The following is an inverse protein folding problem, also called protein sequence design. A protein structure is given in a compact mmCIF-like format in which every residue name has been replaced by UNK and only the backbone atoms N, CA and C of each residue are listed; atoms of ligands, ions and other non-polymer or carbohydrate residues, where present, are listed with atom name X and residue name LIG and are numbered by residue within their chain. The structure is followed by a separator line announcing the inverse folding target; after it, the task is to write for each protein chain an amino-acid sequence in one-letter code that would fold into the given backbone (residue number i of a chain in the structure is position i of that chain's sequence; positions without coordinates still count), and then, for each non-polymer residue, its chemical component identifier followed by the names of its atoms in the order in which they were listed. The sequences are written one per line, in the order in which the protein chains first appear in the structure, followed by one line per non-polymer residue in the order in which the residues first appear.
data_IF_721273127043
#
_entry.id   IF_721273127043
#
_cell.length_a   1.000
_cell.length_b   1.000
_cell.length_c   1.000
_cell.angle_alpha   90.00
_cell.angle_beta   90.00
_cell.angle_gamma   90.00
#
_symmetry.space_group_name_H-M   'P 1'
#
loop_
_entity.id
_entity.type
_entity.pdbx_description
1 polymer ?
#
# COMPACT_ATOMS: atom_id res chain seq x y z
N UNK A 1 -1.33 12.96 -3.14
CA UNK A 1 -2.23 12.62 -2.03
C UNK A 1 -1.25 11.65 -0.41
N UNK A 2 -0.19 11.36 -1.02
CA UNK A 2 0.39 10.51 -0.06
C UNK A 2 1.30 11.05 1.42
N UNK A 3 0.88 12.72 1.29
CA UNK A 3 1.61 13.45 2.57
C UNK A 3 0.28 14.03 3.30
N UNK A 4 -0.70 14.68 2.27
CA UNK A 4 -2.04 15.49 3.20
C UNK A 4 -2.53 14.46 3.86
N UNK A 5 -3.05 13.57 3.14
CA UNK A 5 -4.19 12.67 3.52
C UNK A 5 -3.83 12.03 4.65
N UNK A 6 -2.46 11.57 4.79
CA UNK A 6 -2.03 10.53 5.83
C UNK A 6 -2.27 11.47 7.16
N UNK A 7 -1.40 12.89 6.60
CA UNK A 7 -1.64 13.86 8.26
C UNK A 7 -2.83 14.18 8.48
N UNK A 8 -4.09 14.58 7.74
CA UNK A 8 -5.79 14.86 8.21
C UNK A 8 -5.78 13.65 8.59
N UNK A 9 -5.68 12.07 8.67
CA UNK A 9 -5.94 10.98 9.40
C UNK A 9 -5.37 11.09 10.79
N UNK A 10 -3.63 11.08 10.74
CA UNK A 10 -3.17 11.39 11.95
C UNK A 10 -4.12 12.28 13.07
N UNK A 11 -3.93 13.58 12.45
CA UNK A 11 -4.91 14.63 13.55
C UNK A 11 -6.22 14.08 13.66
N UNK A 12 -6.97 13.38 13.14
CA UNK A 12 -8.42 12.90 13.51
C UNK A 12 -8.25 11.84 14.59
N UNK A 13 -7.53 10.84 14.20
CA UNK A 13 -6.38 9.35 15.34
C UNK A 13 -6.78 10.35 16.18
N UNK A 14 -5.65 11.63 16.42
CA UNK A 14 -5.17 11.72 17.91
C UNK A 14 -5.90 12.23 18.93
N UNK A 15 -7.49 12.34 18.07
CA UNK A 15 -8.40 12.95 18.80
C UNK A 15 -9.61 12.13 19.03
N UNK A 16 -9.64 10.78 18.36
CA UNK A 16 -10.60 10.00 19.10
C UNK A 16 -10.32 9.12 20.26
N UNK A 17 -11.37 8.81 20.93
CA UNK A 17 -11.70 8.27 21.91
C UNK A 17 -12.14 7.01 22.15
N UNK A 18 -11.95 5.87 22.21
CA UNK A 18 -12.61 4.60 22.53
C UNK A 18 -12.89 4.17 23.63
N UNK A 19 -14.56 3.52 23.80
CA UNK A 19 -15.08 3.10 25.09
C UNK A 19 -14.78 1.72 25.34
N UNK A 20 -14.95 0.84 24.51
CA UNK A 20 -14.79 -0.66 24.60
C UNK A 20 -13.54 -0.93 25.08
N UNK A 21 -13.03 -1.71 26.21
CA UNK A 21 -12.30 -2.07 26.94
C UNK A 21 -11.25 -3.00 25.68
N UNK A 22 -11.57 -3.61 24.64
CA UNK A 22 -10.96 -4.46 24.30
C UNK A 22 -10.71 -3.39 22.65
N UNK A 23 -10.84 -2.72 22.15
CA UNK A 23 -10.52 -1.72 21.05
C UNK A 23 -9.68 -0.67 22.02
N UNK A 24 -9.68 -0.06 23.17
CA UNK A 24 -9.30 0.65 23.76
C UNK A 24 -7.67 -0.11 24.38
N UNK A 25 -7.33 -1.21 24.63
CA UNK A 25 -6.25 -1.61 24.33
C UNK A 25 -5.87 -1.96 23.31
N UNK A 26 -6.08 -2.06 22.17
CA UNK A 26 -5.50 -2.24 20.85
C UNK A 26 -5.05 -0.71 20.27
N UNK A 27 -5.95 0.64 20.52
CA UNK A 27 -5.48 1.79 20.78
C UNK A 27 -4.23 1.96 21.16
N UNK A 28 -4.72 1.96 22.77
CA UNK A 28 -3.43 2.56 23.18
C UNK A 28 -1.89 1.85 23.28
N UNK A 29 -2.30 0.71 22.41
CA UNK A 29 -0.63 -0.05 21.63
C UNK A 29 -0.63 0.52 20.56
N UNK A 30 -1.49 1.10 19.82
CA UNK A 30 -1.05 1.85 17.94
C UNK A 30 -0.57 2.91 18.78
N UNK A 31 -1.20 3.79 19.57
CA UNK A 31 -0.43 5.20 20.07
C UNK A 31 1.05 5.09 20.36
N UNK A 32 1.22 4.27 21.27
CA UNK A 32 2.31 3.42 21.76
C UNK A 32 3.99 3.56 20.82
N UNK A 33 3.43 3.87 19.67
CA UNK A 33 3.94 3.34 18.56
C UNK A 33 5.27 5.17 18.05
N UNK A 34 3.45 5.90 18.83
CA UNK A 34 4.18 7.40 18.54
C UNK A 34 4.62 7.70 16.85
N UNK A 35 2.55 7.48 16.64
CA UNK A 35 2.44 7.87 14.76
C UNK A 35 3.32 8.98 14.37
N UNK A 36 2.72 10.20 15.64
CA UNK A 36 3.39 11.65 14.89
C UNK A 36 4.77 11.85 14.56
N UNK A 37 5.89 11.34 15.27
CA UNK A 37 7.14 10.73 15.00
C UNK A 37 7.57 10.11 13.84
N UNK A 38 7.03 9.26 13.52
CA UNK A 38 6.55 8.34 12.41
C UNK A 38 6.54 8.52 11.37
N UNK A 39 5.26 9.19 11.14
CA UNK A 39 4.90 10.56 10.10
C UNK A 39 6.04 11.02 9.77
N UNK A 40 6.77 12.28 10.55
CA UNK A 40 7.74 13.03 9.82
C UNK A 40 8.64 12.26 9.57
N UNK A 41 9.30 10.99 10.05
CA UNK A 41 10.30 10.68 9.93
C UNK A 41 10.18 9.85 8.25
N UNK A 42 8.94 8.83 7.74
CA UNK A 42 8.22 8.30 6.87
C UNK A 42 7.96 9.53 5.69
N UNK A 43 7.78 10.84 6.12
CA UNK A 43 7.57 12.21 4.70
C UNK A 43 8.95 12.43 4.44
N UNK A 44 10.46 12.57 5.72
CA UNK A 44 11.47 13.15 5.29
C UNK A 44 12.22 11.76 4.12
N UNK A 45 11.95 10.29 4.39
CA UNK A 45 12.29 8.90 3.68
C UNK A 45 11.81 9.11 2.09
N UNK A 46 10.82 9.76 2.34
CA UNK A 46 9.61 9.92 1.05
C UNK A 46 10.15 11.40 0.40
N UNK A 47 10.50 12.27 0.89
CA UNK A 47 11.09 13.81 0.24
C UNK A 47 12.68 13.05 0.00
N UNK A 48 13.29 12.32 0.55
CA UNK A 48 14.64 11.75 -0.42
C UNK A 48 14.29 10.47 -1.77
N UNK A 49 13.11 10.47 -1.74
CA UNK A 49 13.35 8.99 -2.76
C UNK A 49 12.10 10.00 -4.06
N UNK A 50 12.96 9.52 -4.67
CA UNK A 50 12.11 10.33 -6.47
C UNK A 50 11.47 9.03 -6.67
N UNK A 51 9.99 9.64 -7.22
CA UNK A 51 9.25 9.49 -7.46
C UNK A 51 8.42 9.66 -8.45
N UNK A 52 7.43 9.37 -9.46
CA UNK A 52 7.29 10.65 -10.75
C UNK A 52 5.75 10.23 -9.81
N UNK A 53 5.08 11.74 -10.65
CA UNK A 53 3.71 12.02 -9.89
C UNK A 53 2.62 11.63 -11.03
N UNK A 54 2.14 10.84 -11.12
CA UNK A 54 1.28 10.29 -12.42
C UNK A 54 -0.17 10.37 -11.68
N UNK A 55 -1.65 9.87 -12.40
CA UNK A 55 -2.53 9.65 -11.93
C UNK A 55 -2.58 7.98 -11.20
N UNK A 56 -3.51 8.19 -10.25
CA UNK A 56 -3.05 6.91 -9.47
C UNK A 56 -4.11 6.52 -9.10
N UNK A 57 -4.13 5.22 -8.89
CA UNK A 57 -5.92 4.68 -8.62
C UNK A 57 -5.80 4.64 -6.99
N UNK A 58 -4.59 4.26 -6.39
CA UNK A 58 -4.12 4.44 -4.92
C UNK A 58 -5.01 3.44 -4.06
N UNK A 59 -5.47 2.25 -4.75
CA UNK A 59 -6.19 1.25 -4.16
C UNK A 59 -6.33 -0.21 -5.12
N UNK A 60 -5.39 -0.23 -5.83
CA UNK A 60 -5.09 -1.36 -6.76
C UNK A 60 -5.30 -3.04 -6.33
N UNK A 61 -5.84 -3.08 -5.17
CA UNK A 61 -6.68 -4.29 -4.71
C UNK A 61 -7.37 -5.34 -5.33
N UNK A 62 -7.33 -6.44 -5.53
CA UNK A 62 -7.75 -7.60 -5.68
C UNK A 62 -9.44 -7.53 -6.16
N UNK A 63 -9.79 -7.03 -5.35
CA UNK A 63 -11.55 -6.78 -5.29
C UNK A 63 -12.14 -5.76 -6.58
N UNK A 64 -10.27 -5.29 -6.97
CA UNK A 64 -10.96 -3.98 -7.51
C UNK A 64 -9.97 -4.25 -9.35
N UNK A 65 -10.18 -5.44 -9.11
CA UNK A 65 -9.56 -6.22 -10.51
C UNK A 65 -10.36 -7.24 -11.19
N UNK A 66 -11.14 -6.65 -12.29
CA UNK A 66 -11.93 -7.47 -13.04
C UNK A 66 -11.30 -8.41 -13.85
N UNK A 67 -11.97 -9.82 -13.77
CA UNK A 67 -11.13 -10.71 -15.12
C UNK A 67 -12.42 -10.87 -16.41
N UNK A 68 -12.67 -10.30 -17.25
CA UNK A 68 -13.34 -9.92 -18.56
C UNK A 68 -13.71 -11.81 -18.59
N UNK A 69 -14.99 -12.15 -18.67
CA UNK A 69 -15.36 -12.94 -19.29
C UNK A 69 -15.13 -12.89 -21.34
N UNK A 70 -15.14 -14.04 -21.93
CA UNK A 70 -15.11 -14.15 -22.74
C UNK A 70 -13.86 -13.62 -24.26
N UNK A 71 -13.02 -13.01 -23.22
CA UNK A 71 -11.51 -12.30 -23.63
C UNK A 71 -10.66 -13.50 -23.27
N UNK A 72 -10.62 -14.46 -22.84
CA UNK A 72 -9.75 -15.80 -22.67
C UNK A 72 -8.79 -16.11 -23.85
N UNK A 73 -9.36 -16.11 -25.09
CA UNK A 73 -8.74 -16.47 -26.44
C UNK A 73 -8.09 -15.24 -27.21
N UNK A 74 -8.00 -14.38 -25.96
CA UNK A 74 -7.16 -12.59 -26.74
C UNK A 74 -6.15 -12.68 -26.40
N UNK A 75 -4.87 -12.65 -26.46
CA UNK A 75 -3.58 -12.24 -25.99
C UNK A 75 -3.19 -10.93 -25.11
N UNK A 76 -4.04 -9.54 -25.02
CA UNK A 76 -3.81 -8.57 -24.84
C UNK A 76 -4.63 -7.73 -24.06
N UNK A 77 -5.85 -8.18 -23.08
CA UNK A 77 -6.88 -7.17 -22.17
C UNK A 77 -7.32 -8.37 -21.57
N UNK A 78 -7.48 -9.06 -20.60
CA UNK A 78 -8.12 -9.61 -19.71
C UNK A 78 -9.15 -8.89 -18.50
N UNK A 79 -8.26 -8.01 -18.33
CA UNK A 79 -8.14 -7.08 -17.06
C UNK A 79 -8.74 -5.61 -16.74
N UNK A 80 -10.13 -5.67 -15.89
CA UNK A 80 -9.89 -4.44 -15.70
C UNK A 80 -9.74 -3.58 -14.57
N UNK A 81 -9.38 -2.41 -14.19
CA UNK A 81 -9.75 -1.47 -12.87
C UNK A 81 -10.63 -0.67 -13.06
N UNK A 82 -11.26 -1.19 -12.05
CA UNK A 82 -12.65 -0.36 -11.33
C UNK A 82 -12.70 0.84 -9.71
N UNK A 83 -13.39 1.10 -9.24
CA UNK A 83 -13.53 1.68 -8.19
C UNK A 83 -12.23 2.82 -7.62
N UNK A 84 -12.60 3.93 -8.65
CA UNK A 84 -11.86 4.47 -8.75
C UNK A 84 -11.76 5.73 -7.32
N UNK A 85 -12.36 5.67 -6.30
CA UNK A 85 -12.90 6.09 -5.16
C UNK A 85 -11.63 7.23 -4.46
N UNK A 86 -10.62 6.52 -4.24
CA UNK A 86 -9.27 6.56 -3.93
C UNK A 86 -8.29 7.66 -5.26
N UNK A 87 -8.44 7.67 -6.18
CA UNK A 87 -8.10 7.87 -7.27
C UNK A 87 -7.52 9.26 -7.54
N UNK A 88 -6.09 9.79 -7.80
CA UNK A 88 -5.56 11.03 -7.62
C UNK A 88 -4.58 11.09 -8.28
N UNK A 89 -3.75 12.13 -8.22
CA UNK A 89 -2.60 12.25 -8.86
C UNK A 89 -1.89 12.27 -7.41
N UNK A 90 -0.51 11.50 -8.00
CA UNK A 90 0.14 10.86 -6.31
C UNK A 90 0.98 10.02 -6.95
N UNK A 91 2.30 9.56 -6.08
CA UNK A 91 3.47 8.99 -6.64
C UNK A 91 3.28 7.79 -7.50
N UNK A 92 3.85 7.04 -8.17
CA UNK A 92 3.71 6.51 -8.58
C UNK A 92 4.27 4.86 -8.25
N UNK A 93 5.33 5.36 -6.75
CA UNK A 93 5.73 4.38 -6.00
C UNK A 93 5.19 4.10 -5.04
N UNK A 94 3.28 5.15 -4.82
CA UNK A 94 2.45 4.81 -3.69
C UNK A 94 1.77 3.29 -4.49
N UNK A 95 1.27 3.59 -5.93
CA UNK A 95 0.33 2.86 -6.41
C UNK A 95 0.54 1.65 -6.50
N UNK A 96 1.70 1.04 -6.61
CA UNK A 96 2.46 -0.09 -7.03
C UNK A 96 3.12 -0.49 -5.73
N UNK A 97 3.84 0.17 -5.10
CA UNK A 97 3.77 0.03 -3.22
C UNK A 97 2.73 -0.62 -2.49
N UNK A 98 1.53 -0.07 -2.92
CA UNK A 98 0.18 -0.80 -2.67
C UNK A 98 -0.19 -2.26 -3.04
N UNK A 99 0.18 -1.72 -4.04
CA UNK A 99 -0.37 -3.61 -4.81
C UNK A 99 0.21 -4.36 -4.40
N UNK A 100 1.73 -4.31 -4.31
CA UNK A 100 2.45 -5.20 -3.81
C UNK A 100 1.88 -5.85 -2.19
N UNK A 101 1.71 -4.37 -1.19
CA UNK A 101 1.05 -4.47 -0.11
C UNK A 101 0.53 -5.43 -0.14
N UNK A 102 -0.68 -5.69 -0.71
CA UNK A 102 -2.06 -6.14 -0.63
C UNK A 102 -2.15 -7.44 -1.16
N UNK A 103 -1.03 -7.85 -1.72
CA UNK A 103 -0.48 -9.53 -1.71
C UNK A 103 -0.59 -10.32 -0.34
N UNK A 104 -0.12 -9.53 0.90
CA UNK A 104 -0.26 -10.06 2.13
C UNK A 104 -1.41 -10.31 2.84
N UNK A 105 -2.61 -9.57 2.24
CA UNK A 105 -3.93 -9.20 2.58
C UNK A 105 -4.93 -10.29 1.73
N UNK A 106 -5.99 -10.93 3.01
CA UNK A 106 -7.08 -11.78 1.87
C UNK A 106 -8.47 -11.65 2.68
N UNK A 107 -9.24 -10.45 1.92
CA UNK A 107 -10.33 -10.37 2.81
C UNK A 107 -11.39 -11.27 2.32
N UNK A 108 -11.31 -12.21 1.85
CA UNK A 108 -11.99 -13.46 1.74
C UNK A 108 -12.83 -14.29 2.95
N UNK A 109 -12.53 -13.83 3.91
CA UNK A 109 -12.47 -14.20 4.83
C UNK A 109 -13.78 -14.32 5.62
N UNK A 110 -14.80 -15.18 5.98
CA UNK A 110 -15.96 -15.26 6.74
C UNK A 110 -16.12 -15.20 8.22
N UNK A 111 -14.90 -15.49 8.82
CA UNK A 111 -14.95 -15.37 10.18
C UNK A 111 -13.91 -14.02 10.84
N UNK A 112 -14.73 -13.65 12.35
CA UNK A 112 -13.50 -12.45 12.37
C UNK A 112 -11.91 -12.87 12.87
N UNK A 113 -11.09 -11.97 12.33
CA UNK A 113 -11.81 -11.05 12.19
C UNK A 113 -11.52 -10.12 10.43
N UNK A 114 -12.39 -10.85 9.54
CA UNK A 114 -12.88 -10.95 8.24
C UNK A 114 -11.86 -10.84 7.46
N UNK A 115 -10.58 -10.85 7.58
CA UNK A 115 -9.24 -11.35 6.52
C UNK A 115 -7.93 -12.14 7.23
N UNK A 116 -7.22 -12.47 6.62
CA UNK A 116 -5.71 -13.20 6.73
C UNK A 116 -4.52 -12.17 6.43
N UNK A 117 -3.86 -12.44 7.00
CA UNK A 117 -2.97 -12.09 6.82
C UNK A 117 -1.19 -13.35 6.73
N UNK A 118 -0.60 -13.14 5.14
CA UNK A 118 0.39 -13.58 5.22
C UNK A 118 1.68 -12.59 4.57
N UNK A 119 2.67 -12.67 5.83
CA UNK A 119 3.53 -11.53 5.47
C UNK A 119 4.79 -12.20 4.25
N UNK A 120 4.62 -13.43 4.34
CA UNK A 120 5.32 -14.46 3.47
C UNK A 120 4.86 -13.94 2.23
N UNK A 121 4.02 -13.45 1.50
CA UNK A 121 2.89 -13.63 0.51
C UNK A 121 3.51 -12.23 -0.18
N UNK A 122 3.95 -11.25 0.59
CA UNK A 122 4.72 -10.07 -0.23
C UNK A 122 5.99 -10.62 -1.04
N UNK A 123 5.51 -9.66 -2.37
CA UNK A 123 6.59 -10.20 -3.56
C UNK A 123 7.73 -10.56 -3.15
N UNK A 124 8.65 -11.20 -4.06
CA UNK A 124 9.67 -11.69 -3.98
C UNK A 124 10.68 -10.44 -4.72
N UNK A 125 11.50 -9.68 -4.31
CA UNK A 125 12.39 -9.30 -5.64
C UNK A 125 12.39 -9.65 -6.99
N UNK A 126 12.35 -10.98 -7.05
CA UNK A 126 12.12 -11.46 -8.64
C UNK A 126 10.91 -11.18 -9.19
N UNK A 127 9.74 -11.63 -8.24
CA UNK A 127 8.39 -11.30 -8.88
C UNK A 127 8.26 -9.36 -8.74
N UNK A 128 8.97 -8.43 -8.19
CA UNK A 128 8.93 -7.37 -8.03
C UNK A 128 9.37 -6.72 -9.06
N UNK A 129 10.64 -7.28 -9.55
CA UNK A 129 11.77 -6.87 -10.91
C UNK A 129 10.35 -7.35 -12.23
N UNK A 130 9.75 -8.66 -12.51
CA UNK A 130 9.08 -9.11 -12.86
C UNK A 130 7.88 -8.24 -13.39
N UNK A 131 7.40 -7.36 -12.20
CA UNK A 131 6.26 -5.81 -12.35
C UNK A 131 6.77 -5.12 -12.83
N UNK A 132 7.39 -4.52 -12.17
CA UNK A 132 8.35 -3.10 -12.63
C UNK A 132 8.77 -3.59 -14.20
N UNK A 133 9.44 -4.56 -14.72
CA UNK A 133 9.65 -4.24 -16.28
C UNK A 133 8.50 -4.38 -17.03
N UNK A 134 7.27 -5.23 -16.94
CA UNK A 134 6.28 -4.91 -17.60
C UNK A 134 5.93 -3.46 -17.58
N UNK A 135 5.07 -2.55 -16.34
CA UNK A 135 4.97 -1.69 -16.20
C UNK A 135 5.71 -0.54 -16.73
N UNK A 136 7.33 -0.95 -16.80
CA UNK A 136 8.33 -0.11 -17.70
C UNK A 136 7.93 -0.24 -19.21
N UNK A 137 7.92 -0.85 -19.45
CA UNK A 137 7.93 -1.68 -21.03
C UNK A 137 6.80 -0.74 -21.19
N UNK A 138 5.66 -1.08 -20.85
CA UNK A 138 4.22 -0.56 -21.23
C UNK A 138 4.22 0.99 -20.88
N UNK A 139 4.92 1.95 -19.96
CA UNK A 139 4.93 3.14 -19.71
C UNK A 139 5.90 4.10 -20.57
N UNK A 140 6.59 3.64 -21.15
CA UNK A 140 8.01 3.82 -22.15
C UNK A 140 8.35 3.04 -22.96
N UNK A 141 8.18 3.45 -24.38
CA UNK A 141 8.14 3.05 -25.98
C UNK A 141 9.70 2.77 -25.61
N UNK A 142 10.69 3.85 -24.97
CA UNK A 142 12.35 3.89 -25.13
C UNK A 142 12.43 2.46 -24.00
N UNK A 143 11.71 1.81 -23.51
CA UNK A 143 12.64 1.10 -22.43
C UNK A 143 13.14 -0.24 -23.17
N UNK A 144 12.74 -1.02 -24.56
CA UNK A 144 13.44 -2.06 -25.21
C UNK A 144 14.78 -1.51 -25.71
N UNK A 145 14.63 -0.44 -26.31
CA UNK A 145 15.40 0.16 -26.99
C UNK A 145 17.08 0.61 -26.11
N UNK A 146 17.10 0.61 -24.43
CA UNK A 146 18.09 0.69 -23.73
C UNK A 146 18.71 -0.50 -23.97
N UNK A 147 20.17 -0.59 -23.16
CA UNK A 147 20.84 -1.60 -22.86
C UNK A 147 20.66 -2.26 -21.82
N UNK A 148 20.91 -3.59 -21.71
CA UNK A 148 20.36 -4.45 -20.43
C UNK A 148 21.03 -3.64 -18.88
N UNK A 149 21.99 -3.23 -18.94
CA UNK A 149 22.79 -2.69 -17.90
C UNK A 149 21.75 -1.11 -17.26
N UNK A 150 20.97 -0.74 -18.65
CA UNK A 150 20.46 0.68 -18.00
C UNK A 150 18.91 0.04 -17.84
N UNK A 151 18.48 -1.15 -18.12
CA UNK A 151 17.26 -1.43 -17.61
C UNK A 151 17.31 -2.16 -16.72
N UNK A 152 18.07 -2.60 -16.01
CA UNK A 152 18.51 -3.14 -15.14
C UNK A 152 18.62 -2.24 -13.79
N UNK A 153 19.53 -0.92 -14.28
CA UNK A 153 19.58 0.07 -13.28
C UNK A 153 18.34 0.35 -12.94
N UNK A 154 17.23 0.71 -14.25
CA UNK A 154 16.36 1.51 -13.62
C UNK A 154 15.33 0.77 -12.97
N UNK A 155 15.23 -0.43 -13.35
CA UNK A 155 14.20 -1.84 -12.55
C UNK A 155 14.50 -1.67 -11.04
N UNK A 156 16.04 -1.53 -10.88
CA UNK A 156 16.53 -1.42 -9.04
C UNK A 156 16.33 -0.12 -8.45
N UNK A 157 16.34 0.98 -9.45
CA UNK A 157 16.13 2.26 -8.57
C UNK A 157 14.54 1.91 -8.51
N UNK A 158 13.74 2.01 -9.53
CA UNK A 158 12.08 1.63 -9.07
C UNK A 158 12.04 0.51 -8.09
N UNK A 159 12.55 -0.65 -7.57
CA UNK A 159 12.70 -1.40 -6.89
C UNK A 159 12.84 -0.54 -5.50
N UNK A 160 13.46 -0.03 -5.61
CA UNK A 160 14.17 0.67 -3.86
C UNK A 160 12.89 1.37 -3.72
N UNK A 161 12.27 2.60 -4.96
CA UNK A 161 11.11 3.75 -5.05
C UNK A 161 9.83 2.62 -4.18
N UNK A 162 9.34 1.55 -5.09
CA UNK A 162 8.33 1.48 -4.37
C UNK A 162 8.25 0.95 -3.21
N UNK A 163 9.65 0.11 -2.45
CA UNK A 163 9.65 -0.46 -1.04
C UNK A 163 9.66 0.66 -0.25
N UNK A 164 10.06 2.07 -0.53
CA UNK A 164 10.24 3.13 0.23
C UNK A 164 8.56 3.25 0.30
N UNK A 165 8.38 3.52 -0.78
CA UNK A 165 6.37 3.85 -0.80
C UNK A 165 5.60 2.90 -0.43
N UNK A 166 5.48 1.38 -0.10
CA UNK A 166 5.01 1.10 0.59
C UNK A 166 4.90 0.61 2.13
N UNK A 167 5.60 1.38 2.71
CA UNK A 167 6.01 2.14 3.92
C UNK A 167 4.74 2.87 4.09
N UNK A 168 3.91 3.46 3.22
CA UNK A 168 3.26 5.07 3.39
C UNK A 168 1.84 4.10 2.75
N UNK A 169 2.25 2.84 2.12
CA UNK A 169 0.84 2.32 2.30
C UNK A 169 -0.03 2.10 3.32
N UNK A 170 0.97 0.97 3.85
CA UNK A 170 0.95 0.45 5.39
C UNK A 170 0.20 1.63 6.46
N UNK A 171 0.99 3.09 6.32
CA UNK A 171 0.80 3.56 7.67
C UNK A 171 -0.53 4.16 7.19
N UNK A 172 -0.94 4.70 5.85
CA UNK A 172 -2.38 5.29 5.38
C UNK A 172 -3.34 4.29 5.72
N UNK A 173 -3.06 3.26 5.35
CA UNK A 173 -4.43 2.41 5.28
C UNK A 173 -4.41 1.57 7.04
N UNK A 174 -3.51 1.85 7.85
CA UNK A 174 -3.11 1.80 9.32
C UNK A 174 -4.21 2.89 9.68
N UNK A 175 -3.61 3.79 9.81
CA UNK A 175 -4.50 4.97 10.44
C UNK A 175 -5.72 5.12 9.38
N UNK A 176 -6.37 5.01 8.50
CA UNK A 176 -7.45 4.57 8.19
C UNK A 176 -8.34 3.54 8.73
N UNK A 177 -7.86 2.55 9.11
CA UNK A 177 -8.57 1.14 9.86
C UNK A 177 -8.40 1.72 10.93
N UNK A 178 -7.89 2.59 12.20
CA UNK A 178 -8.12 3.12 13.59
C UNK A 178 -9.20 3.78 13.43
N UNK A 179 -9.55 5.36 12.49
CA UNK A 179 -10.52 6.11 12.16
C UNK A 179 -12.16 5.27 11.73
N UNK A 180 -12.11 4.33 10.68
CA UNK A 180 -12.79 3.04 10.26
C UNK A 180 -13.31 2.32 11.89
N UNK A 181 -12.43 2.14 12.63
CA UNK A 181 -13.08 1.24 14.12
C UNK A 181 -14.22 1.66 14.96
N UNK A 182 -14.07 3.48 14.09
CA UNK A 182 -15.01 4.18 15.01
C UNK A 182 -16.03 4.48 14.23
N UNK A 183 -16.07 4.45 13.02
CA UNK A 183 -17.31 5.24 12.22
C UNK A 183 -17.94 4.39 11.34
N UNK A 184 -17.00 3.25 11.22
CA UNK A 184 -18.00 2.27 9.76
C UNK A 184 -18.50 1.35 11.34
N UNK A 185 -19.78 0.58 10.41
CA UNK A 185 -20.96 -0.22 10.48
C UNK A 185 -20.51 -1.24 9.95
N UNK A 186 -19.85 -1.34 8.90
CA UNK A 186 -19.57 -2.92 8.26
C UNK A 186 -18.73 -3.55 9.23
N UNK A 187 -18.75 -5.12 9.31
CA UNK A 187 -18.41 -5.97 10.07
C UNK A 187 -16.93 -5.98 9.81
N UNK A 188 -16.06 -5.90 10.21
CA UNK A 188 -14.71 -5.84 9.88
C UNK A 188 -13.64 -5.94 11.25
N UNK A 189 -12.48 -6.33 11.19
CA UNK A 189 -11.73 -6.04 12.44
C UNK A 189 -10.72 -5.39 12.29
N UNK A 190 -11.57 -3.92 12.57
CA UNK A 190 -10.81 -2.66 12.13
C UNK A 190 -9.31 -2.41 12.81
N UNK A 191 -9.53 -2.68 13.93
CA UNK A 191 -8.17 -2.47 15.12
C UNK A 191 -6.89 -3.25 14.97
N UNK A 192 -7.30 -4.77 14.56
CA UNK A 192 -6.53 -5.65 14.22
C UNK A 192 -5.75 -5.51 12.84
N UNK A 193 -6.58 -4.98 11.85
CA UNK A 193 -6.25 -4.51 10.47
C UNK A 193 -4.99 -3.67 11.23
N UNK A 194 -5.56 -2.41 11.77
CA UNK A 194 -4.66 -1.59 11.64
C UNK A 194 -3.41 -1.82 12.46
N UNK A 195 -3.73 -2.84 13.59
CA UNK A 195 -2.40 -3.34 13.91
C UNK A 195 -1.36 -4.07 13.14
N UNK A 196 -1.94 -5.25 12.53
CA UNK A 196 -1.47 -5.87 11.24
C UNK A 196 -0.66 -4.83 10.15
N UNK A 197 -1.26 -3.91 9.71
CA UNK A 197 -0.66 -3.00 8.78
C UNK A 197 0.94 -1.83 9.17
N UNK A 198 0.48 -1.73 10.91
CA UNK A 198 1.79 -1.19 11.22
C UNK A 198 2.78 -1.98 11.68
N UNK A 199 2.76 -3.78 12.25
CA UNK A 199 3.59 -4.41 12.22
C UNK A 199 4.60 -5.09 11.06
N UNK A 200 3.36 -4.79 9.79
CA UNK A 200 4.35 -4.37 8.35
C UNK A 200 4.72 -3.60 8.05
N UNK A 201 4.49 -2.23 8.30
CA UNK A 201 5.30 -0.99 8.71
C UNK A 201 6.37 -1.25 9.38
N UNK A 202 6.65 -1.26 10.64
CA UNK A 202 7.92 -1.93 10.90
C UNK A 202 8.78 -2.95 10.73
N UNK A 203 8.27 -4.05 10.47
CA UNK A 203 9.18 -4.76 9.59
C UNK A 203 9.51 -4.47 8.44
N UNK A 204 9.05 -3.78 7.16
CA UNK A 204 9.73 -3.67 6.41
C UNK A 204 10.30 -2.23 6.36
N UNK A 205 10.03 -1.22 7.61
CA UNK A 205 11.38 -0.14 7.57
C UNK A 205 12.20 -0.66 8.29
N UNK A 206 12.77 -1.70 8.73
CA UNK A 206 14.13 -2.16 8.88
C UNK A 206 14.78 -2.43 7.75
N UNK A 207 14.14 -2.34 6.65
CA UNK A 207 14.62 -2.52 5.44
C UNK A 207 14.95 -1.65 4.49
N UNK A 208 13.77 -0.52 4.33
CA UNK A 208 13.98 0.44 3.32
C UNK A 208 13.52 1.75 4.00
N UNK A 209 14.01 1.93 5.56
CA UNK A 209 14.24 2.84 5.88
C UNK A 209 15.61 2.91 6.31
N UNK A 210 16.71 2.65 5.62
CA UNK A 210 18.09 3.14 5.80
C UNK A 210 18.56 3.63 4.58
#
# INVERSE_FOLDING_TARGET
MCVSRPLRYLNQVMRLNFIRDSQLRRFNRLLGYNLPKEMDMLKSLLEATRSPVVFCHNDCQEGNILLLKGQQSSDRQQLMLIDFEYSSYNYRGFDIGNHFCEWMYDYSCEEFPYFKVNAQAYPSKAQQLHFIESYLRDADRGFDSLSEEEQMKLKEEMHVEVNRFSLASHFFWGLWSIIQARLSTIKFGYMEYAQARFDAYFQQKKMWAV
#
